data_IF_626561034081
#
_entry.id   IF_626561034081
#
_cell.length_a   1.000
_cell.length_b   1.000
_cell.length_c   1.000
_cell.angle_alpha   90.00
_cell.angle_beta   90.00
_cell.angle_gamma   90.00
#
_symmetry.space_group_name_H-M   'P 1'
#
loop_
_entity.id
_entity.type
_entity.pdbx_description
1 polymer ?
#
# COMPACT_ATOMS: atom_id res chain seq x y z
N UNK A 1 5.70 -5.89 32.27
CA UNK A 1 6.67 -5.15 31.93
C UNK A 1 6.32 -4.73 29.80
N UNK A 2 5.11 -5.46 29.41
CA UNK A 2 5.26 -4.62 27.90
C UNK A 2 4.71 -3.41 28.20
N UNK A 3 3.39 -3.27 28.58
CA UNK A 3 3.23 -2.13 29.09
C UNK A 3 4.29 -1.08 29.15
N UNK A 4 4.82 -0.78 29.59
CA UNK A 4 6.16 0.28 30.30
C UNK A 4 6.70 0.59 28.61
N UNK A 5 7.55 -0.37 28.04
CA UNK A 5 8.25 -0.20 26.90
C UNK A 5 7.34 0.36 25.49
N UNK A 6 5.72 0.37 25.71
CA UNK A 6 4.91 1.23 25.19
C UNK A 6 4.77 2.92 25.39
N UNK A 7 4.63 3.08 26.24
CA UNK A 7 4.46 4.29 27.35
C UNK A 7 6.23 5.17 26.94
N UNK A 8 7.44 4.35 27.33
CA UNK A 8 8.93 4.87 26.92
C UNK A 8 8.90 4.99 24.88
N UNK A 9 8.34 4.47 24.21
CA UNK A 9 8.37 4.90 22.89
C UNK A 9 7.88 6.21 22.59
N UNK A 10 6.75 6.15 22.92
CA UNK A 10 5.67 6.92 22.88
C UNK A 10 6.32 8.58 23.61
N UNK A 11 6.85 8.34 24.61
CA UNK A 11 7.50 9.58 25.17
C UNK A 11 8.93 9.90 24.39
N UNK A 12 9.45 8.91 23.98
CA UNK A 12 10.73 9.44 22.96
C UNK A 12 10.29 9.90 21.79
N UNK A 13 9.25 9.26 20.95
CA UNK A 13 8.86 9.81 19.33
C UNK A 13 8.13 11.34 19.85
N UNK A 14 7.55 11.48 20.97
CA UNK A 14 6.94 12.80 21.10
C UNK A 14 8.17 13.78 21.22
N UNK A 15 9.45 13.46 21.95
CA UNK A 15 10.97 14.08 22.25
C UNK A 15 11.43 14.44 20.85
N UNK A 16 11.63 13.17 20.24
CA UNK A 16 12.11 13.21 18.91
C UNK A 16 11.78 14.24 17.58
N UNK A 17 10.50 14.13 17.97
CA UNK A 17 9.83 15.26 16.83
C UNK A 17 9.41 16.50 17.38
N UNK A 18 10.00 16.75 18.54
CA UNK A 18 10.17 18.51 19.25
C UNK A 18 11.37 18.54 18.89
N UNK A 19 12.63 18.08 19.01
CA UNK A 19 13.67 17.96 18.32
C UNK A 19 14.13 18.54 17.27
N UNK A 20 13.24 17.75 15.85
CA UNK A 20 13.88 17.58 14.78
C UNK A 20 12.68 17.84 14.06
N UNK A 21 11.43 17.97 14.00
CA UNK A 21 10.18 18.61 12.97
C UNK A 21 9.41 17.27 12.62
N UNK A 22 10.33 16.12 12.88
CA UNK A 22 9.48 14.83 12.13
C UNK A 22 9.50 13.77 12.74
N UNK A 23 8.69 12.46 12.04
CA UNK A 23 8.54 11.30 12.50
C UNK A 23 9.44 10.84 12.72
N UNK A 24 10.25 9.64 13.94
CA UNK A 24 11.33 8.61 14.03
C UNK A 24 11.05 7.57 12.78
N UNK A 25 12.27 7.81 11.84
CA UNK A 25 11.67 6.65 10.53
C UNK A 25 13.03 6.11 10.79
N UNK A 26 12.82 4.65 10.75
CA UNK A 26 13.64 3.02 10.66
C UNK A 26 13.57 1.83 9.99
N UNK A 27 14.19 1.53 9.22
CA UNK A 27 14.11 0.63 8.23
C UNK A 27 14.69 -0.81 9.18
N UNK A 28 14.68 -0.69 10.48
CA UNK A 28 15.05 -1.98 10.94
C UNK A 28 13.83 -2.91 11.19
N UNK A 29 14.32 -4.04 10.79
CA UNK A 29 13.11 -5.33 10.68
C UNK A 29 12.58 -5.58 12.18
N UNK A 30 13.30 -5.41 13.05
CA UNK A 30 12.87 -5.39 14.23
C UNK A 30 11.88 -5.02 15.26
N UNK A 31 11.05 -6.09 15.27
CA UNK A 31 9.44 -5.83 16.40
C UNK A 31 10.18 -6.18 17.32
N UNK A 32 11.07 -5.74 17.97
CA UNK A 32 11.91 -5.13 19.15
C UNK A 32 11.82 -3.73 19.91
N UNK A 33 10.56 -3.78 20.35
CA UNK A 33 9.85 -2.32 21.06
C UNK A 33 11.91 -1.52 21.40
N UNK A 34 12.71 -2.66 22.23
CA UNK A 34 13.64 -2.02 22.81
C UNK A 34 14.80 -1.59 21.85
N UNK A 35 15.20 -2.77 20.31
CA UNK A 35 15.96 -1.85 19.71
C UNK A 35 15.55 -0.32 18.98
N UNK A 36 14.39 -0.39 19.14
CA UNK A 36 14.00 0.93 18.28
C UNK A 36 14.29 1.98 19.66
N UNK A 37 13.86 1.69 20.80
CA UNK A 37 14.17 2.22 21.97
C UNK A 37 16.21 2.96 21.76
N UNK A 38 17.01 2.27 21.86
CA UNK A 38 17.84 2.19 21.78
C UNK A 38 18.98 3.05 20.73
N UNK A 39 18.35 3.10 19.56
CA UNK A 39 18.40 3.61 18.37
C UNK A 39 17.72 4.98 18.22
N UNK A 40 16.45 5.34 19.04
CA UNK A 40 16.19 6.63 19.54
C UNK A 40 17.21 7.24 20.34
N UNK A 41 17.68 6.69 21.22
CA UNK A 41 18.54 7.13 22.31
C UNK A 41 19.21 7.54 21.28
N UNK A 42 19.91 6.73 20.39
CA UNK A 42 21.38 7.17 20.09
C UNK A 42 21.74 8.28 18.83
N UNK A 43 20.26 7.70 17.83
CA UNK A 43 20.29 8.79 16.94
C UNK A 43 19.73 10.51 17.48
N UNK A 44 18.90 11.24 19.09
CA UNK A 44 18.62 11.75 19.23
C UNK A 44 19.69 12.83 19.90
N UNK A 45 21.04 12.09 19.86
CA UNK A 45 22.29 12.87 20.09
C UNK A 45 22.52 13.44 19.04
N UNK A 46 22.33 12.95 17.70
CA UNK A 46 22.39 13.56 16.66
C UNK A 46 22.34 15.76 16.24
N UNK A 47 22.70 15.93 15.23
CA UNK A 47 22.55 17.59 14.20
C UNK A 47 21.62 17.35 13.54
N UNK A 48 20.79 17.88 13.69
CA UNK A 48 19.29 17.98 12.54
C UNK A 48 19.88 17.66 11.11
N UNK A 49 21.18 18.02 10.31
CA UNK A 49 21.63 17.51 9.16
C UNK A 49 22.12 16.63 9.24
N UNK A 50 22.60 15.80 10.16
CA UNK A 50 22.96 14.42 10.45
C UNK A 50 21.44 13.47 10.50
N UNK A 51 21.34 13.64 11.03
CA UNK A 51 19.68 13.49 11.31
C UNK A 51 18.61 12.95 10.07
N UNK A 52 18.69 14.21 9.27
CA UNK A 52 17.80 14.27 8.10
C UNK A 52 18.13 13.47 7.14
N UNK A 53 19.96 13.63 7.00
CA UNK A 53 20.54 12.09 6.15
C UNK A 53 20.15 10.95 6.26
N UNK A 54 19.94 10.58 7.90
CA UNK A 54 19.63 9.15 7.94
C UNK A 54 18.26 8.63 7.75
N UNK A 55 17.71 9.68 8.11
CA UNK A 55 16.48 9.49 8.01
C UNK A 55 15.13 9.73 6.50
N UNK A 56 16.47 10.36 5.80
CA UNK A 56 15.97 10.01 4.44
C UNK A 56 16.27 8.68 3.85
N UNK A 57 17.34 8.49 4.36
CA UNK A 57 18.13 7.18 3.72
C UNK A 57 17.18 5.96 4.23
N UNK A 58 16.43 6.01 5.49
CA UNK A 58 15.87 5.02 5.71
C UNK A 58 14.58 5.28 5.34
N UNK A 59 13.56 6.15 5.04
CA UNK A 59 12.78 6.31 4.11
C UNK A 59 12.70 5.88 2.95
N UNK A 60 14.17 6.11 2.37
CA UNK A 60 14.28 5.10 0.65
C UNK A 60 14.45 4.08 0.81
N UNK A 61 14.49 3.22 1.94
CA UNK A 61 15.25 1.56 2.31
C UNK A 61 13.75 1.49 2.22
N UNK A 62 12.64 1.60 2.97
CA UNK A 62 11.18 1.33 3.19
C UNK A 62 10.58 1.54 2.10
N UNK A 63 10.70 2.58 1.12
CA UNK A 63 10.06 2.71 -0.05
C UNK A 63 10.60 1.29 -1.12
N UNK A 64 11.93 1.29 -0.82
CA UNK A 64 12.49 0.48 -2.27
C UNK A 64 11.19 -1.13 -1.28
N UNK A 65 11.44 -1.29 -0.25
CA UNK A 65 10.83 -2.53 0.29
C UNK A 65 9.33 -2.58 -0.17
N UNK A 66 8.43 -1.58 0.08
CA UNK A 66 6.88 -1.46 -0.67
C UNK A 66 6.95 -1.54 -1.80
N UNK A 67 8.11 -0.94 -2.62
CA UNK A 67 7.74 -1.02 -4.05
C UNK A 67 8.12 -2.73 -4.88
N UNK A 68 9.10 -3.56 -4.01
CA UNK A 68 9.32 -4.72 -3.95
C UNK A 68 8.50 -5.44 -4.34
N UNK A 69 7.75 -5.27 -2.45
CA UNK A 69 6.46 -5.88 -2.62
C UNK A 69 5.24 -5.76 -3.74
N UNK A 70 4.98 -4.44 -3.91
CA UNK A 70 3.80 -4.27 -5.02
C UNK A 70 4.20 -5.49 -6.33
N UNK A 71 5.90 -5.18 -6.88
CA UNK A 71 6.35 -6.00 -8.05
C UNK A 71 5.73 -7.21 -7.70
N UNK A 72 6.24 -8.00 -6.94
CA UNK A 72 5.93 -9.56 -6.34
C UNK A 72 4.75 -9.74 -5.75
N UNK A 73 3.72 -8.45 -6.01
CA UNK A 73 2.11 -8.52 -6.14
C UNK A 73 1.53 -8.95 -7.24
N UNK A 74 2.19 -7.90 -8.21
CA UNK A 74 2.03 -7.43 -9.79
C UNK A 74 2.10 -8.96 -10.39
N UNK A 75 3.12 -9.45 -10.06
CA UNK A 75 3.76 -10.39 -10.84
C UNK A 75 2.83 -11.79 -10.61
N UNK A 76 2.18 -11.97 -9.20
CA UNK A 76 1.12 -13.49 -9.20
C UNK A 76 0.29 -12.80 -9.83
N UNK A 77 -0.29 -12.14 -9.77
CA UNK A 77 -2.28 -11.58 -10.51
C UNK A 77 -1.73 -11.85 -12.16
N UNK A 78 -0.53 -11.35 -12.57
CA UNK A 78 -0.14 -11.73 -14.60
C UNK A 78 -0.08 -13.25 -14.61
N UNK A 79 0.22 -13.97 -13.91
CA UNK A 79 0.60 -15.78 -13.57
C UNK A 79 -0.89 -15.75 -13.83
N UNK A 80 -1.80 -15.22 -12.56
CA UNK A 80 -3.18 -15.95 -12.69
C UNK A 80 -4.25 -15.74 -13.46
N UNK A 81 -3.80 -14.63 -14.32
CA UNK A 81 -4.56 -14.21 -15.74
C UNK A 81 -3.94 -15.05 -17.12
N UNK A 82 -3.12 -15.37 -17.47
CA UNK A 82 -2.35 -15.79 -17.94
C UNK A 82 -2.40 -17.19 -18.03
N UNK A 83 -2.61 -17.76 -16.83
CA UNK A 83 -3.01 -19.33 -16.92
C UNK A 83 -4.72 -19.45 -17.05
N UNK A 84 -5.23 -18.26 -16.74
CA UNK A 84 -7.16 -18.46 -17.47
C UNK A 84 -7.21 -18.13 -19.17
N UNK A 85 -5.99 -18.11 -19.85
CA UNK A 85 -6.15 -17.53 -20.92
C UNK A 85 -5.85 -18.94 -22.09
N UNK A 86 -5.19 -20.00 -21.03
CA UNK A 86 -5.07 -21.62 -21.29
C UNK A 86 -6.25 -22.13 -21.14
N UNK A 87 -7.12 -22.13 -21.67
CA UNK A 87 -8.20 -22.91 -21.72
C UNK A 87 -8.37 -23.25 -23.02
N UNK A 88 -7.82 -24.37 -23.98
CA UNK A 88 -8.38 -25.78 -24.31
C UNK A 88 -7.27 -26.55 -24.75
N UNK A 89 -6.68 -27.64 -24.04
CA UNK A 89 -6.36 -28.92 -24.38
C UNK A 89 -7.26 -29.88 -23.87
N UNK A 90 -8.06 -30.48 -25.00
CA UNK A 90 -8.90 -31.36 -24.65
C UNK A 90 -8.11 -32.48 -24.29
N UNK A 91 -8.80 -33.40 -22.90
CA UNK A 91 -8.63 -34.97 -22.79
C UNK A 91 -9.94 -35.50 -22.63
N UNK A 92 -9.93 -36.05 -23.68
CA UNK A 92 -10.98 -36.87 -24.14
C UNK A 92 -11.21 -38.12 -23.33
N UNK A 93 -12.88 -38.42 -22.70
CA UNK A 93 -13.66 -39.59 -22.31
C UNK A 93 -13.31 -39.82 -20.75
N UNK A 94 -14.12 -39.90 -20.23
CA UNK A 94 -15.61 -40.46 -19.81
C UNK A 94 -16.12 -40.96 -18.23
N UNK A 95 -17.51 -40.30 -18.60
CA UNK A 95 -18.77 -40.89 -17.45
C UNK A 95 -18.48 -41.09 -16.32
N UNK A 96 -18.71 -40.37 -14.72
CA UNK A 96 -20.29 -41.49 -14.31
C UNK A 96 -20.66 -40.07 -13.51
N UNK A 97 -21.82 -39.95 -13.33
CA UNK A 97 -23.03 -39.36 -12.91
C UNK A 97 -23.37 -39.40 -11.40
N UNK A 98 -22.89 -38.03 -10.70
CA UNK A 98 -24.61 -37.95 -9.63
C UNK A 98 -25.01 -36.47 -9.29
N UNK A 99 -25.54 -35.98 -9.30
CA UNK A 99 -26.66 -35.18 -8.86
C UNK A 99 -26.31 -35.21 -7.31
N UNK A 100 -26.38 -33.52 -6.47
CA UNK A 100 -27.68 -32.79 -6.56
C UNK A 100 -26.90 -31.20 -6.63
N UNK A 101 -27.81 -30.44 -6.98
CA UNK A 101 -27.63 -29.03 -6.77
C UNK A 101 -27.63 -28.41 -5.40
N UNK A 102 -27.25 -27.53 -5.11
CA UNK A 102 -27.70 -26.07 -4.45
C UNK A 102 -27.10 -24.95 -5.39
N UNK A 103 -28.70 -24.17 -5.62
CA UNK A 103 -28.86 -22.87 -6.41
C UNK A 103 -28.95 -22.36 -5.15
N UNK A 104 -27.91 -21.01 -5.31
CA UNK A 104 -28.71 -19.85 -5.29
C UNK A 104 -27.58 -18.85 -5.87
N UNK A 105 -28.22 -17.98 -7.34
CA UNK A 105 -27.68 -17.02 -7.96
C UNK A 105 -27.86 -16.15 -6.71
N UNK A 106 -26.52 -15.35 -6.91
CA UNK A 106 -26.37 -13.47 -7.23
C UNK A 106 -25.12 -13.35 -7.99
N UNK A 107 -25.81 -13.01 -9.41
CA UNK A 107 -24.91 -12.27 -10.68
C UNK A 107 -24.33 -11.33 -10.15
N UNK A 108 -23.23 -11.14 -8.99
CA UNK A 108 -22.77 -9.66 -8.62
C UNK A 108 -21.99 -9.02 -9.93
N UNK A 109 -23.19 -8.35 -10.75
CA UNK A 109 -22.33 -7.69 -11.55
C UNK A 109 -21.47 -7.28 -11.80
N UNK A 110 -20.31 -7.64 -12.45
CA UNK A 110 -18.50 -7.48 -12.18
C UNK A 110 -18.19 -5.69 -13.01
N UNK A 111 -19.36 -5.21 -13.36
CA UNK A 111 -19.20 -3.98 -14.22
C UNK A 111 -19.42 -2.96 -13.42
N UNK A 112 -17.91 -2.84 -12.01
CA UNK A 112 -18.31 -1.28 -11.27
C UNK A 112 -16.26 -1.69 -10.59
N UNK A 113 -15.29 -2.57 -11.18
CA UNK A 113 -14.13 -2.50 -11.01
C UNK A 113 -13.58 -2.02 -12.62
N UNK A 114 -14.32 -0.76 -13.09
CA UNK A 114 -13.75 0.18 -14.22
C UNK A 114 -12.98 1.02 -12.77
N UNK A 115 -12.45 0.68 -12.03
CA UNK A 115 -11.56 1.43 -11.07
C UNK A 115 -10.67 2.30 -12.37
N UNK A 116 -10.73 3.62 -12.47
CA UNK A 116 -9.87 4.34 -13.68
C UNK A 116 -8.30 4.26 -13.65
N UNK A 117 -7.92 3.01 -14.00
CA UNK A 117 -6.44 2.90 -13.67
C UNK A 117 -6.29 4.64 -14.94
N UNK A 118 -5.61 5.32 -13.99
CA UNK A 118 -4.68 6.57 -14.54
C UNK A 118 -3.59 5.93 -15.43
N UNK A 119 -4.21 5.60 -17.07
CA UNK A 119 -3.21 5.54 -17.79
C UNK A 119 -1.78 7.02 -17.34
N UNK A 120 -0.60 7.17 -16.39
CA UNK A 120 0.11 7.72 -16.93
C UNK A 120 1.03 7.72 -17.72
N UNK A 121 1.22 8.60 -19.20
CA UNK A 121 2.36 8.57 -19.88
C UNK A 121 3.64 8.72 -19.47
N UNK A 122 4.43 7.94 -19.22
CA UNK A 122 5.92 8.31 -19.06
C UNK A 122 6.75 8.81 -19.63
N UNK A 123 6.29 9.05 -20.96
CA UNK A 123 7.13 9.61 -21.92
C UNK A 123 6.76 11.12 -22.39
N UNK A 124 5.74 11.64 -20.97
CA UNK A 124 4.57 13.01 -21.16
C UNK A 124 5.34 14.09 -20.00
N UNK A 125 5.48 14.96 -20.19
CA UNK A 125 5.20 16.21 -18.59
C UNK A 125 4.44 16.21 -18.24
N UNK A 126 4.02 15.99 -16.96
CA UNK A 126 2.73 16.14 -15.69
C UNK A 126 2.03 17.01 -16.08
N UNK A 127 1.88 18.47 -17.07
CA UNK A 127 1.32 19.31 -17.46
C UNK A 127 0.48 18.76 -19.29
N UNK A 128 1.35 17.74 -19.54
CA UNK A 128 0.92 17.39 -20.58
C UNK A 128 0.02 15.81 -20.48
N UNK A 129 0.25 15.49 -19.54
CA UNK A 129 -0.86 14.40 -19.47
C UNK A 129 -2.12 14.72 -19.16
N UNK A 130 -3.20 14.30 -19.44
CA UNK A 130 -4.57 14.50 -19.04
C UNK A 130 -5.01 13.74 -17.88
N UNK A 131 -4.83 14.92 -16.69
CA UNK A 131 -5.49 14.29 -15.32
C UNK A 131 -6.97 14.05 -15.90
N UNK A 132 -7.44 13.08 -15.35
CA UNK A 132 -9.36 13.19 -15.56
C UNK A 132 -9.90 13.91 -14.47
N UNK A 133 -9.23 14.68 -13.67
CA UNK A 133 -9.43 15.76 -12.69
C UNK A 133 -9.42 17.26 -12.77
N UNK A 134 -8.75 17.55 -14.11
CA UNK A 134 -8.32 18.97 -14.71
C UNK A 134 -9.56 20.00 -14.79
N UNK A 135 -10.45 19.43 -15.73
CA UNK A 135 -11.58 20.11 -15.53
C UNK A 135 -12.54 20.08 -14.54
N UNK A 136 -12.91 19.66 -13.14
CA UNK A 136 -13.25 19.54 -11.69
C UNK A 136 -12.99 20.84 -11.43
N UNK A 137 -13.93 21.27 -10.92
CA UNK A 137 -14.22 22.55 -9.99
C UNK A 137 -13.70 21.82 -8.36
N UNK A 138 -13.07 22.72 -7.53
CA UNK A 138 -12.39 22.48 -5.99
C UNK A 138 -13.13 21.70 -4.86
N UNK A 139 -14.60 22.02 -5.34
CA UNK A 139 -15.76 21.78 -4.64
C UNK A 139 -16.10 20.25 -4.94
N UNK A 140 -15.95 19.93 -6.18
CA UNK A 140 -16.35 18.70 -7.05
C UNK A 140 -15.53 17.31 -6.92
N UNK A 141 -13.59 18.33 -6.63
CA UNK A 141 -12.90 17.25 -6.41
C UNK A 141 -12.53 16.71 -5.09
N UNK A 142 -12.92 17.89 -3.79
CA UNK A 142 -13.01 17.35 -2.76
C UNK A 142 -13.87 16.06 -2.27
N UNK A 143 -15.70 16.33 -3.15
CA UNK A 143 -16.57 15.35 -2.91
C UNK A 143 -15.69 13.82 -3.31
N UNK A 144 -15.42 14.40 -4.41
CA UNK A 144 -14.96 12.73 -4.97
C UNK A 144 -13.79 12.04 -4.26
N UNK A 145 -12.87 12.79 -3.59
CA UNK A 145 -11.97 12.19 -2.69
C UNK A 145 -12.13 11.45 -1.48
N UNK A 146 -13.49 12.75 -0.68
CA UNK A 146 -14.04 11.82 0.40
C UNK A 146 -14.60 10.37 -0.19
N UNK A 147 -15.57 10.25 -1.24
CA UNK A 147 -16.08 8.86 -1.95
C UNK A 147 -15.14 8.19 -1.70
N UNK A 148 -14.13 8.51 -2.63
CA UNK A 148 -13.21 7.42 -2.95
C UNK A 148 -12.09 7.06 -1.58
N UNK A 149 -12.51 7.51 -0.51
CA UNK A 149 -11.77 7.67 0.49
C UNK A 149 -13.06 6.37 1.46
N UNK A 150 -13.94 7.12 1.44
CA UNK A 150 -14.77 5.81 2.43
C UNK A 150 -14.99 4.71 1.44
N UNK A 151 -14.87 4.24 0.11
CA UNK A 151 -14.98 3.51 -0.33
C UNK A 151 -14.15 2.47 -0.06
N UNK A 152 -13.17 2.59 -0.07
CA UNK A 152 -11.53 2.10 0.29
C UNK A 152 -11.60 1.60 1.74
N UNK A 153 -12.19 2.19 2.59
CA UNK A 153 -11.84 2.29 4.16
C UNK A 153 -12.91 2.00 4.90
N UNK A 154 -14.03 2.25 4.51
CA UNK A 154 -15.28 2.61 5.61
C UNK A 154 -16.08 0.36 4.69
N UNK A 155 -16.13 0.43 3.30
CA UNK A 155 -16.52 -1.25 3.59
C UNK A 155 -15.85 -1.74 2.63
N UNK A 156 -14.75 -2.70 3.08
CA UNK A 156 -14.11 -3.70 2.80
C UNK A 156 -14.64 -4.60 1.46
#
# INVERSE_FOLDING_TARGET
MVMFKFKELLHWDRKYRVKFGFEFITSSETWLSQKILDEVKVRYENTLVIELDIAAREEFKLIEHRLKRLWERLSRSQIQEASEETGEVVPDSVEKEAVVSSDSSEDVDSAEQKALMLSYDLNKTPDENEYPYSGMSPDKKNTWHLAMWATRYLNP
#
